data_IF_940471934596
#
_entry.id   IF_940471934596
#
_cell.length_a   1.000
_cell.length_b   1.000
_cell.length_c   1.000
_cell.angle_alpha   90.00
_cell.angle_beta   90.00
_cell.angle_gamma   90.00
#
_symmetry.space_group_name_H-M   'P 1'
#
loop_
_entity.id
_entity.type
_entity.pdbx_description
1 polymer ?
#
# COMPACT_ATOMS: atom_id res chain seq x y z
N UNK A 1 -8.55 -45.12 -22.57
CA UNK A 1 -7.24 -45.75 -21.86
C UNK A 1 -6.26 -44.35 -21.59
N UNK A 2 -5.84 -44.49 -20.33
CA UNK A 2 -5.26 -43.71 -19.89
C UNK A 2 -5.21 -42.12 -19.29
N UNK A 3 -5.92 -41.98 -18.32
CA UNK A 3 -5.40 -40.62 -17.10
C UNK A 3 -4.61 -40.32 -16.32
N UNK A 4 -3.78 -39.37 -16.68
CA UNK A 4 -2.41 -39.41 -16.75
C UNK A 4 -2.55 -38.35 -14.89
N UNK A 5 -2.38 -38.71 -14.34
CA UNK A 5 -1.87 -37.90 -12.92
C UNK A 5 -1.41 -36.80 -12.65
N UNK A 6 -2.04 -36.19 -11.39
CA UNK A 6 -1.99 -34.84 -10.74
C UNK A 6 -0.57 -34.54 -10.34
N UNK A 7 0.42 -34.10 -10.95
CA UNK A 7 1.54 -33.94 -10.03
C UNK A 7 1.50 -32.90 -8.75
N UNK A 8 1.83 -33.87 -7.82
CA UNK A 8 1.53 -32.51 -6.64
C UNK A 8 3.00 -31.96 -6.68
N UNK A 9 3.02 -30.80 -6.74
CA UNK A 9 4.17 -30.08 -6.51
C UNK A 9 5.32 -29.98 -4.88
N UNK A 10 6.40 -30.44 -5.46
CA UNK A 10 7.01 -30.58 -3.88
C UNK A 10 7.30 -29.46 -3.08
N UNK A 11 6.79 -29.94 -1.80
CA UNK A 11 6.96 -28.82 -1.02
C UNK A 11 8.91 -28.79 -0.53
N UNK A 12 9.16 -27.44 -0.42
CA UNK A 12 10.18 -27.27 -0.47
C UNK A 12 10.98 -26.91 0.78
N UNK A 13 11.71 -28.09 0.87
CA UNK A 13 12.45 -28.47 2.26
C UNK A 13 13.66 -27.69 2.56
N UNK A 14 13.00 -26.58 3.34
CA UNK A 14 14.52 -25.42 4.34
C UNK A 14 15.05 -26.43 5.10
N UNK A 15 16.41 -26.97 4.66
CA UNK A 15 17.34 -27.47 5.57
C UNK A 15 18.45 -26.05 5.47
N UNK A 16 18.96 -25.76 6.74
CA UNK A 16 20.00 -24.86 6.99
C UNK A 16 20.30 -25.47 8.34
N UNK A 17 20.89 -26.08 8.83
CA UNK A 17 21.71 -26.09 9.73
C UNK A 17 22.86 -25.05 9.71
N UNK A 18 22.59 -24.24 10.23
CA UNK A 18 24.16 -23.64 11.33
C UNK A 18 23.21 -21.17 11.38
N UNK A 19 22.85 -21.54 12.68
CA UNK A 19 22.98 -20.50 13.70
C UNK A 19 22.10 -21.13 14.48
N UNK A 20 22.33 -21.55 15.75
CA UNK A 20 21.28 -21.46 17.13
C UNK A 20 21.51 -19.91 17.58
N UNK A 21 20.92 -19.38 17.33
CA UNK A 21 20.23 -18.25 17.81
C UNK A 21 19.25 -17.40 17.47
N UNK A 22 17.72 -17.84 18.05
CA UNK A 22 17.00 -17.00 18.44
C UNK A 22 15.83 -16.86 16.84
N UNK A 23 15.44 -17.90 15.96
CA UNK A 23 14.39 -17.51 15.17
C UNK A 23 13.27 -18.47 15.45
N UNK A 24 12.77 -18.69 16.48
CA UNK A 24 11.48 -19.59 16.59
C UNK A 24 10.60 -19.11 15.23
N UNK A 25 10.91 -20.09 13.95
CA UNK A 25 9.59 -19.57 13.00
C UNK A 25 7.90 -20.10 13.91
N UNK A 26 7.58 -19.33 14.04
CA UNK A 26 6.05 -19.61 14.61
C UNK A 26 5.53 -20.35 13.53
N UNK A 27 5.51 -21.50 14.02
CA UNK A 27 4.43 -22.64 12.88
C UNK A 27 3.03 -22.29 13.47
N UNK A 28 2.61 -21.17 12.88
CA UNK A 28 0.95 -21.23 12.83
C UNK A 28 0.01 -22.49 12.48
N UNK A 29 0.79 -23.52 12.19
CA UNK A 29 -0.03 -24.99 11.60
C UNK A 29 -0.41 -25.58 13.16
N UNK A 30 1.05 -25.60 13.64
CA UNK A 30 0.81 -26.28 14.93
C UNK A 30 -0.31 -26.02 16.18
N UNK A 31 -0.41 -24.90 15.65
CA UNK A 31 -0.99 -24.04 17.29
C UNK A 31 -2.77 -24.13 17.37
N UNK A 32 -3.24 -24.30 16.15
CA UNK A 32 -5.09 -24.79 15.88
C UNK A 32 -5.22 -23.10 15.69
N UNK A 33 -6.05 -22.70 16.76
CA UNK A 33 -6.79 -21.11 16.62
C UNK A 33 -5.74 -20.09 16.89
N UNK A 34 -5.04 -19.26 16.43
CA UNK A 34 -4.47 -18.31 16.65
C UNK A 34 -4.64 -16.67 16.59
N UNK A 35 -4.15 -15.83 17.57
CA UNK A 35 -4.60 -14.19 18.13
C UNK A 35 -3.34 -13.92 16.79
N UNK A 36 -3.97 -12.91 15.58
CA UNK A 36 -3.36 -12.25 14.86
C UNK A 36 -3.52 -11.12 14.43
N UNK A 37 -2.80 -10.02 14.84
CA UNK A 37 -3.35 -8.85 14.69
C UNK A 37 -2.68 -7.97 13.63
N UNK A 38 -3.44 -7.60 12.48
CA UNK A 38 -2.23 -7.07 11.48
C UNK A 38 -2.99 -5.42 11.02
N UNK A 39 -1.64 -4.76 11.71
CA UNK A 39 -1.20 -3.08 11.55
C UNK A 39 -1.11 -2.68 10.35
N UNK A 40 -2.29 -2.63 9.75
CA UNK A 40 -2.31 -1.93 8.32
C UNK A 40 -2.35 -0.27 8.45
N UNK A 41 -1.55 0.90 8.36
CA UNK A 41 -1.52 2.49 8.41
C UNK A 41 -2.13 2.90 7.35
N UNK A 42 -2.40 2.68 6.67
CA UNK A 42 -3.10 3.21 5.08
C UNK A 42 -4.17 2.67 5.26
N UNK A 43 -4.89 1.88 5.25
CA UNK A 43 -6.15 0.99 5.46
C UNK A 43 -6.33 0.50 3.89
N UNK A 44 -5.15 -0.04 3.30
CA UNK A 44 -5.39 -0.71 1.57
C UNK A 44 -6.15 -2.42 1.70
N UNK A 45 -7.07 -1.77 1.10
CA UNK A 45 -7.63 -2.86 0.26
C UNK A 45 -6.98 -4.76 -0.05
N UNK A 46 -5.96 -4.85 0.10
CA UNK A 46 -5.06 -6.15 -0.14
C UNK A 46 -4.87 -6.81 1.51
N UNK A 47 -4.79 -5.50 2.22
CA UNK A 47 -4.55 -5.80 3.60
C UNK A 47 -5.74 -6.32 4.56
N UNK A 48 -6.57 -5.71 4.54
CA UNK A 48 -7.95 -6.24 4.71
C UNK A 48 -8.28 -7.41 4.54
N UNK A 49 -8.25 -7.82 3.59
CA UNK A 49 -8.24 -9.25 2.90
C UNK A 49 -7.82 -10.00 3.56
N UNK A 50 -6.49 -10.23 3.65
CA UNK A 50 -5.58 -10.49 4.16
C UNK A 50 -6.74 -10.85 5.66
N UNK A 51 -6.57 -10.17 6.71
CA UNK A 51 -7.90 -10.18 7.74
C UNK A 51 -8.73 -10.74 7.58
N UNK A 52 -9.87 -11.08 6.65
CA UNK A 52 -10.72 -11.63 6.40
C UNK A 52 -10.60 -13.03 5.94
N UNK A 53 -9.24 -13.01 5.41
CA UNK A 53 -8.67 -14.43 4.76
C UNK A 53 -8.42 -15.60 6.25
N UNK A 54 -7.87 -14.95 6.90
CA UNK A 54 -7.22 -15.49 8.47
C UNK A 54 -8.37 -15.62 9.19
N UNK A 55 -9.61 -14.87 9.07
CA UNK A 55 -10.70 -15.20 9.92
C UNK A 55 -11.29 -16.22 9.51
N UNK A 56 -11.74 -16.24 8.58
CA UNK A 56 -12.20 -17.78 7.60
C UNK A 56 -11.70 -18.74 7.83
N UNK A 57 -10.57 -18.72 8.17
CA UNK A 57 -9.71 -19.91 8.72
C UNK A 57 -9.27 -20.05 9.83
N UNK A 58 -10.56 -19.18 10.68
CA UNK A 58 -10.63 -19.86 12.28
C UNK A 58 -9.66 -18.86 12.50
N UNK A 59 -9.16 -18.32 12.30
CA UNK A 59 -8.37 -17.16 13.12
C UNK A 59 -8.97 -16.32 13.70
N UNK A 60 -8.96 -15.71 15.56
CA UNK A 60 -8.86 -14.45 15.53
C UNK A 60 -8.10 -13.16 15.46
N UNK A 61 -8.96 -12.25 14.64
CA UNK A 61 -8.10 -11.37 13.82
C UNK A 61 -8.49 -10.31 14.31
N UNK A 62 -7.97 -9.25 14.36
CA UNK A 62 -7.72 -7.57 14.71
C UNK A 62 -7.17 -6.88 13.80
N UNK A 63 -7.48 -6.26 13.18
CA UNK A 63 -7.18 -5.30 11.99
C UNK A 63 -7.22 -3.85 12.57
N UNK A 64 -5.97 -3.66 12.64
CA UNK A 64 -5.71 -1.98 13.25
C UNK A 64 -5.34 -1.00 11.83
N UNK A 65 -5.63 0.37 11.55
CA UNK A 65 -5.60 1.11 10.76
C UNK A 65 -5.82 2.50 10.89
N UNK A 66 -4.97 3.52 10.67
CA UNK A 66 -4.73 4.69 10.71
C UNK A 66 -6.33 5.68 10.35
N UNK A 67 -7.12 6.28 11.16
CA UNK A 67 -8.55 6.68 10.72
C UNK A 67 -7.89 8.21 9.96
N UNK A 68 -6.86 8.81 11.35
CA UNK A 68 -6.61 10.27 11.06
C UNK A 68 -6.02 10.26 9.22
N UNK A 69 -5.38 8.95 9.04
CA UNK A 69 -4.36 9.37 7.78
C UNK A 69 -5.51 9.29 6.63
N UNK A 70 -5.52 9.90 5.40
CA UNK A 70 -5.99 10.14 4.43
C UNK A 70 -5.26 9.26 3.02
N UNK A 71 -5.86 8.37 2.61
CA UNK A 71 -5.51 7.27 1.43
C UNK A 71 -6.45 6.82 1.02
N UNK A 72 -6.65 6.09 -0.60
CA UNK A 72 -7.55 5.48 -0.93
C UNK A 72 -7.63 4.12 -0.27
N UNK A 73 -8.42 3.77 0.74
CA UNK A 73 -8.91 2.80 1.84
C UNK A 73 -9.29 2.13 1.28
N UNK A 74 -9.55 0.91 1.55
CA UNK A 74 -10.75 -0.47 1.18
C UNK A 74 -11.82 0.04 1.84
N UNK A 75 -12.82 -1.40 1.85
CA UNK A 75 -13.71 -1.56 2.56
C UNK A 75 -13.66 -2.25 3.83
N UNK A 76 -13.19 -1.15 4.93
CA UNK A 76 -13.19 -1.65 5.98
C UNK A 76 -13.98 -2.29 7.23
N UNK A 77 -14.17 -2.78 6.79
CA UNK A 77 -15.32 -3.45 7.75
C UNK A 77 -15.22 -5.30 7.96
N UNK A 78 -15.82 -5.57 9.18
CA UNK A 78 -15.97 -7.09 9.25
C UNK A 78 -16.65 -7.60 8.60
N UNK A 79 -16.45 -9.12 8.36
CA UNK A 79 -17.62 -10.14 7.93
C UNK A 79 -18.42 -10.77 8.87
N UNK A 80 -19.62 -10.84 9.06
CA UNK A 80 -20.81 -10.99 10.04
C UNK A 80 -20.87 -12.27 11.12
N UNK A 81 -19.78 -13.35 9.94
CA UNK A 81 -19.99 -14.68 10.70
C UNK A 81 -18.29 -14.83 10.93
N UNK A 82 -17.75 -14.02 11.71
CA UNK A 82 -16.11 -14.34 11.36
C UNK A 82 -15.44 -13.26 12.68
N UNK A 83 -14.31 -14.37 13.29
CA UNK A 83 -13.63 -13.08 14.65
C UNK A 83 -12.58 -12.18 14.16
N UNK A 84 -13.53 -11.49 13.17
CA UNK A 84 -12.31 -10.35 12.79
C UNK A 84 -13.04 -9.13 13.54
N UNK A 85 -12.31 -8.24 14.14
CA UNK A 85 -12.37 -7.04 14.62
C UNK A 85 -11.73 -6.27 14.13
N UNK A 86 -12.28 -4.89 13.21
CA UNK A 86 -11.57 -3.44 12.98
C UNK A 86 -11.63 -2.29 13.72
N UNK A 87 -10.16 -2.05 13.89
CA UNK A 87 -10.04 -0.86 14.62
C UNK A 87 -9.98 0.29 13.79
N UNK A 88 -10.40 1.46 13.67
CA UNK A 88 -9.62 2.92 12.98
C UNK A 88 -8.89 3.67 14.38
N UNK A 89 -7.77 3.54 14.52
CA UNK A 89 -6.89 4.57 15.42
C UNK A 89 -7.33 5.71 15.25
N UNK A 90 -7.42 7.15 15.53
CA UNK A 90 -7.26 8.27 15.64
C UNK A 90 -6.00 9.00 16.71
N UNK A 91 -5.45 9.82 16.11
CA UNK A 91 -4.63 10.37 16.70
C UNK A 91 -4.82 11.97 16.83
N UNK A 92 -6.14 12.64 16.48
CA UNK A 92 -6.80 13.49 17.15
C UNK A 92 -6.64 14.69 15.89
N UNK A 93 -5.77 14.71 14.90
CA UNK A 93 -5.29 15.58 14.10
C UNK A 93 -4.84 14.62 12.81
N UNK A 94 -5.13 15.63 11.67
CA UNK A 94 -4.34 14.93 10.28
C UNK A 94 -2.96 14.70 10.37
N UNK A 95 -2.57 13.68 9.80
CA UNK A 95 -1.13 13.77 9.95
C UNK A 95 -0.50 14.75 8.69
N UNK A 96 0.30 15.40 9.70
CA UNK A 96 1.43 16.53 8.45
C UNK A 96 2.43 15.97 7.82
N UNK A 97 2.13 16.31 6.55
CA UNK A 97 2.91 16.13 5.56
C UNK A 97 4.42 16.50 5.48
N UNK A 98 4.40 17.62 5.66
CA UNK A 98 4.83 19.19 5.74
C UNK A 98 5.89 19.69 6.76
N UNK A 99 5.93 18.94 7.68
CA UNK A 99 6.82 19.45 9.29
C UNK A 99 7.19 18.17 9.37
N UNK A 100 8.58 17.64 9.57
CA UNK A 100 9.59 16.61 9.83
C UNK A 100 9.14 16.47 11.33
N UNK A 101 9.65 17.30 12.21
CA UNK A 101 9.56 17.47 13.50
C UNK A 101 7.59 16.85 14.09
N UNK A 102 6.74 17.64 13.39
CA UNK A 102 5.22 17.15 14.13
C UNK A 102 5.23 15.63 13.42
N UNK A 103 5.34 15.28 12.13
CA UNK A 103 5.63 14.05 11.55
C UNK A 103 5.93 13.28 12.71
N UNK A 104 6.93 13.01 13.26
CA UNK A 104 7.61 12.17 13.78
C UNK A 104 7.02 12.01 15.23
N UNK A 105 6.50 13.10 16.08
CA UNK A 105 5.55 13.06 16.97
C UNK A 105 4.11 12.66 16.83
N UNK A 106 3.45 12.77 15.99
CA UNK A 106 2.29 12.01 15.38
C UNK A 106 2.70 10.78 15.47
N UNK A 107 3.21 9.82 14.47
CA UNK A 107 3.88 8.80 14.62
C UNK A 107 4.20 8.23 15.62
N UNK A 108 5.12 8.55 16.42
CA UNK A 108 5.30 8.12 17.52
C UNK A 108 4.04 7.81 19.06
N UNK A 109 3.23 9.39 18.69
CA UNK A 109 2.05 8.93 20.03
C UNK A 109 1.07 8.20 19.05
N UNK A 110 1.20 7.84 17.31
CA UNK A 110 0.09 6.32 16.69
C UNK A 110 0.92 5.30 17.04
N UNK A 111 2.25 5.39 17.17
CA UNK A 111 2.51 3.97 17.63
C UNK A 111 2.42 3.59 19.08
N UNK A 112 2.38 4.73 20.19
CA UNK A 112 1.87 4.47 21.28
C UNK A 112 0.54 4.02 21.77
N UNK A 113 -0.17 4.92 20.59
CA UNK A 113 -1.48 4.05 21.39
C UNK A 113 -2.12 2.71 20.71
N UNK A 114 -1.26 2.37 19.48
CA UNK A 114 -1.31 0.81 18.58
C UNK A 114 -0.70 0.06 19.86
N UNK A 115 0.13 0.37 20.45
CA UNK A 115 0.62 -0.98 21.45
C UNK A 115 -0.20 -1.33 22.68
N UNK A 116 -0.96 0.26 23.48
CA UNK A 116 -2.01 0.33 23.75
C UNK A 116 -3.35 -0.77 23.57
N UNK A 117 -3.54 -0.97 22.13
CA UNK A 117 -5.00 -1.40 21.92
C UNK A 117 -4.09 -2.83 21.43
N UNK A 118 -2.96 -3.23 20.90
CA UNK A 118 -1.80 -4.74 20.99
C UNK A 118 -2.32 -5.14 22.38
N UNK A 119 -1.97 -4.73 23.03
CA UNK A 119 -1.41 -5.24 24.57
C UNK A 119 -2.69 -5.58 25.38
N UNK A 120 -3.96 -5.34 24.70
CA UNK A 120 -5.16 -5.28 24.92
C UNK A 120 -6.04 -6.27 24.50
N UNK A 121 -5.61 -6.63 23.20
CA UNK A 121 -6.08 -7.66 22.53
C UNK A 121 -4.72 -8.63 22.24
N UNK A 122 -3.75 -8.75 23.13
CA UNK A 122 -3.22 -9.96 23.29
C UNK A 122 -2.59 -10.84 21.95
N UNK A 123 -2.16 -10.49 20.77
CA UNK A 123 -2.00 -10.88 20.08
C UNK A 123 -0.79 -12.29 20.07
N UNK A 124 -0.54 -13.55 19.27
CA UNK A 124 0.22 -14.28 19.21
C UNK A 124 0.92 -13.86 18.03
N UNK A 125 1.01 -13.00 17.62
CA UNK A 125 1.88 -12.43 15.95
C UNK A 125 1.13 -10.71 15.80
N UNK A 126 2.32 -10.17 15.60
CA UNK A 126 1.90 -9.18 14.70
C UNK A 126 2.59 -9.03 13.63
N UNK A 127 1.62 -8.68 12.16
CA UNK A 127 1.61 -8.34 10.47
C UNK A 127 1.81 -6.79 10.93
N UNK A 128 2.81 -6.42 10.18
CA UNK A 128 3.19 -4.85 10.39
C UNK A 128 3.43 -4.69 8.99
N UNK A 129 2.36 -3.45 8.31
CA UNK A 129 2.13 -3.84 6.67
C UNK A 129 2.29 -1.84 6.54
N UNK A 130 2.90 -1.73 6.06
CA UNK A 130 2.81 -0.12 5.08
C UNK A 130 2.98 0.68 6.33
N UNK A 131 3.63 0.48 7.61
CA UNK A 131 3.69 1.49 8.87
C UNK A 131 4.58 2.49 8.94
N UNK A 132 4.63 3.66 9.22
CA UNK A 132 5.58 4.73 9.15
C UNK A 132 6.71 4.28 10.47
N UNK A 133 8.11 4.37 9.57
CA UNK A 133 9.33 3.99 10.29
C UNK A 133 9.63 4.26 11.75
N UNK A 134 8.86 5.72 12.71
CA UNK A 134 8.85 5.63 13.95
C UNK A 134 7.54 4.92 14.35
N UNK A 135 6.80 4.87 13.79
CA UNK A 135 5.62 4.08 14.84
C UNK A 135 5.64 2.65 14.51
N UNK A 136 6.54 2.27 13.35
CA UNK A 136 6.81 1.09 13.94
C UNK A 136 8.17 0.73 14.72
N UNK A 137 8.83 1.18 14.70
CA UNK A 137 10.06 1.41 16.03
C UNK A 137 9.39 0.99 17.21
N UNK A 138 8.26 1.85 17.55
CA UNK A 138 7.64 1.75 18.68
C UNK A 138 6.94 0.41 18.84
N UNK A 139 6.15 -0.39 17.85
CA UNK A 139 5.52 -1.56 17.76
C UNK A 139 6.62 -2.59 18.09
N UNK A 140 7.63 -2.17 17.03
CA UNK A 140 8.49 -3.51 17.25
C UNK A 140 9.54 -3.84 19.08
N UNK A 141 9.46 -2.50 19.46
CA UNK A 141 10.36 -2.23 20.46
C UNK A 141 9.60 -2.82 21.53
N UNK A 142 8.10 -3.10 21.64
CA UNK A 142 7.21 -3.47 22.32
C UNK A 142 6.71 -4.83 22.31
N UNK A 143 6.80 -5.45 20.93
CA UNK A 143 6.90 -6.35 20.70
C UNK A 143 8.39 -7.54 21.32
N UNK A 144 9.07 -6.71 21.03
CA UNK A 144 11.24 -7.32 21.78
C UNK A 144 10.63 -7.20 23.26
N UNK A 145 10.00 -6.55 23.88
CA UNK A 145 9.46 -6.43 25.28
C UNK A 145 8.82 -7.20 25.97
N UNK A 146 8.18 -7.90 24.98
CA UNK A 146 6.73 -8.96 25.27
C UNK A 146 7.11 -10.17 24.97
N UNK A 147 8.61 -10.45 24.34
CA UNK A 147 8.74 -11.80 23.47
C UNK A 147 7.82 -12.20 22.26
N UNK A 148 6.94 -11.10 21.71
CA UNK A 148 6.14 -11.32 20.59
C UNK A 148 6.59 -11.17 19.21
N UNK A 149 7.05 -12.49 18.88
CA UNK A 149 6.99 -12.25 17.14
C UNK A 149 5.77 -11.47 16.19
N UNK A 150 6.64 -10.81 15.30
CA UNK A 150 6.21 -9.84 14.41
C UNK A 150 6.82 -10.45 12.77
N UNK A 151 6.10 -9.83 11.92
CA UNK A 151 6.38 -9.89 10.54
C UNK A 151 6.20 -8.65 10.17
N UNK A 152 7.54 -8.50 9.46
CA UNK A 152 7.25 -7.24 8.13
C UNK A 152 6.91 -7.47 7.11
N UNK A 153 5.55 -6.95 6.70
CA UNK A 153 5.07 -6.84 5.42
C UNK A 153 5.45 -5.71 4.29
N UNK A 154 6.91 -5.63 3.58
CA UNK A 154 7.45 -4.94 2.80
C UNK A 154 6.27 -4.78 1.91
N UNK A 155 5.95 -2.99 1.67
CA UNK A 155 5.60 -2.27 0.90
C UNK A 155 5.73 -1.55 -0.11
N UNK A 156 6.46 -0.68 0.58
CA UNK A 156 7.78 0.33 0.45
C UNK A 156 8.96 0.36 0.77
N UNK A 157 10.08 0.63 0.32
CA UNK A 157 11.71 0.68 0.67
C UNK A 157 11.09 2.33 1.22
N UNK A 158 10.64 2.59 2.14
CA UNK A 158 10.20 3.84 2.66
C UNK A 158 11.46 4.80 3.15
N UNK A 159 12.95 4.35 3.55
CA UNK A 159 14.11 5.08 3.65
C UNK A 159 14.45 5.95 2.12
N UNK A 160 14.55 4.71 1.25
CA UNK A 160 14.76 5.09 -0.39
C UNK A 160 13.72 6.02 -0.73
N UNK A 161 12.87 5.86 -0.27
CA UNK A 161 11.81 7.33 -0.99
C UNK A 161 12.08 8.71 -0.41
N UNK A 162 12.21 8.68 1.03
CA UNK A 162 12.30 9.66 1.84
C UNK A 162 13.83 10.06 1.84
N UNK A 163 14.81 9.59 1.36
CA UNK A 163 16.21 9.88 0.95
C UNK A 163 16.23 10.70 -0.05
N UNK A 164 15.51 9.70 -1.37
CA UNK A 164 15.12 10.54 -2.47
C UNK A 164 14.48 12.19 -2.37
N UNK A 165 13.40 11.99 -1.31
CA UNK A 165 12.64 13.37 -1.53
C UNK A 165 13.61 14.47 -0.96
N UNK A 166 14.68 13.97 0.54
CA UNK A 166 15.08 15.50 1.14
C UNK A 166 16.23 15.26 -0.05
N UNK A 167 17.38 14.56 -0.59
CA UNK A 167 18.20 15.18 -1.15
C UNK A 167 17.70 16.18 -2.71
N UNK A 168 16.37 16.04 -2.99
CA UNK A 168 15.96 16.86 -4.02
C UNK A 168 15.56 18.40 -3.23
N UNK A 169 15.07 18.29 -2.09
CA UNK A 169 14.57 19.62 -0.96
C UNK A 169 15.63 20.73 -0.74
N UNK A 170 16.75 19.35 0.04
CA UNK A 170 18.41 20.31 0.62
C UNK A 170 19.54 19.47 0.47
N UNK A 171 19.46 19.13 -0.77
CA UNK A 171 20.74 18.53 -1.36
C UNK A 171 21.73 17.53 -0.22
N UNK A 172 22.63 17.62 0.24
CA UNK A 172 23.91 17.02 1.01
C UNK A 172 23.29 16.39 2.47
N UNK A 173 22.44 17.76 2.78
CA UNK A 173 21.83 17.47 4.12
C UNK A 173 20.95 16.19 4.39
N UNK A 174 20.01 16.88 3.16
CA UNK A 174 18.76 15.72 2.91
C UNK A 174 19.26 14.30 2.95
N UNK A 175 20.41 13.91 1.98
CA UNK A 175 21.25 12.65 2.00
C UNK A 175 21.62 12.28 3.76
N UNK A 176 21.75 13.10 4.14
CA UNK A 176 22.37 12.74 5.28
C UNK A 176 21.53 12.32 6.31
N UNK A 177 20.11 12.93 6.37
CA UNK A 177 18.74 12.54 6.93
C UNK A 177 18.68 11.56 6.98
N UNK A 178 18.48 11.35 5.43
CA UNK A 178 17.77 10.11 4.99
C UNK A 178 18.64 8.57 5.40
N UNK A 179 20.13 8.51 5.40
CA UNK A 179 20.89 7.84 5.98
C UNK A 179 20.74 7.07 7.40
N UNK A 180 19.83 8.20 7.92
CA UNK A 180 19.35 8.04 9.28
C UNK A 180 18.18 6.99 9.36
N UNK A 181 17.06 7.18 8.57
CA UNK A 181 15.24 6.76 7.93
C UNK A 181 16.28 5.02 7.38
N UNK A 182 17.45 4.64 6.54
CA UNK A 182 17.82 4.00 5.70
C UNK A 182 18.27 3.33 6.82
N UNK A 183 19.55 3.48 7.96
CA UNK A 183 19.68 3.11 8.93
C UNK A 183 18.60 2.29 10.27
N UNK A 184 17.74 2.97 10.38
CA UNK A 184 16.51 2.23 11.21
C UNK A 184 15.16 1.55 10.37
N UNK A 185 15.19 1.75 8.97
CA UNK A 185 14.40 0.59 8.28
C UNK A 185 15.09 -0.98 8.17
N UNK A 186 16.74 -0.38 7.68
CA UNK A 186 17.32 -1.81 7.63
C UNK A 186 17.41 -2.65 9.23
N UNK A 187 17.75 -1.92 10.51
CA UNK A 187 17.06 -2.23 11.78
C UNK A 187 15.89 -2.70 12.14
N UNK A 188 14.97 -2.57 11.79
CA UNK A 188 13.39 -3.05 11.86
C UNK A 188 13.43 -4.02 11.07
N UNK A 189 13.77 -4.21 9.59
CA UNK A 189 13.83 -5.93 9.05
C UNK A 189 14.80 -6.69 9.74
N UNK A 190 16.06 -6.44 10.07
CA UNK A 190 16.34 -7.10 11.16
C UNK A 190 15.99 -8.02 12.59
N UNK A 191 15.16 -6.94 12.73
CA UNK A 191 14.47 -7.41 13.95
C UNK A 191 13.14 -7.95 13.81
N UNK A 192 12.73 -7.99 12.68
CA UNK A 192 11.39 -8.89 12.10
C UNK A 192 11.96 -10.34 12.08
N UNK A 193 10.73 -11.36 13.04
CA UNK A 193 10.95 -12.57 12.71
C UNK A 193 10.40 -13.02 11.68
N UNK A 194 10.18 -12.30 10.64
CA UNK A 194 9.68 -12.71 9.24
C UNK A 194 9.47 -11.77 8.09
N UNK A 195 10.03 -11.30 6.78
CA UNK A 195 9.99 -10.48 6.01
C UNK A 195 9.37 -11.11 5.27
N UNK A 196 8.20 -10.59 4.54
CA UNK A 196 7.11 -10.23 3.37
C UNK A 196 7.00 -9.07 2.87
N UNK A 197 7.99 -9.44 0.94
CA UNK A 197 8.32 -8.48 0.05
C UNK A 197 7.40 -8.92 -0.79
N UNK A 198 6.45 -7.53 -1.67
CA UNK A 198 5.51 -8.04 -2.39
C UNK A 198 5.89 -7.61 -3.76
N UNK A 199 7.34 -7.17 -4.39
CA UNK A 199 8.47 -7.87 -5.36
C UNK A 199 9.73 -8.13 -5.01
N UNK A 200 10.10 -9.21 -6.06
CA UNK A 200 11.78 -9.15 -5.97
C UNK A 200 12.34 -8.23 -6.34
N UNK A 201 11.71 -7.25 -6.72
CA UNK A 201 12.44 -5.82 -7.05
C UNK A 201 13.36 -5.39 -6.08
N UNK A 202 12.76 -5.49 -4.87
CA UNK A 202 13.12 -5.00 -3.61
C UNK A 202 14.76 -5.95 -2.80
N UNK A 203 14.81 -7.04 -3.65
CA UNK A 203 15.89 -8.18 -3.08
C UNK A 203 17.12 -7.43 -2.70
N UNK A 204 17.59 -6.75 -4.45
CA UNK A 204 18.64 -6.23 -4.10
C UNK A 204 19.10 -5.73 -3.08
N UNK A 205 17.81 -4.70 -3.03
CA UNK A 205 18.79 -3.41 -1.60
C UNK A 205 18.63 -4.24 -0.69
N UNK A 206 17.10 -5.19 -0.38
CA UNK A 206 17.80 -6.33 0.80
C UNK A 206 19.06 -6.45 1.59
N UNK A 207 19.55 -7.38 0.37
CA UNK A 207 20.78 -8.31 0.54
C UNK A 207 21.95 -7.23 0.65
N UNK A 208 22.05 -5.56 -0.13
CA UNK A 208 22.73 -4.88 0.08
C UNK A 208 22.59 -4.41 1.66
N UNK A 209 21.92 -4.43 2.11
CA UNK A 209 21.02 -4.11 3.85
C UNK A 209 21.83 -5.44 4.71
N UNK A 210 22.00 -6.52 3.96
CA UNK A 210 22.76 -7.49 5.10
C UNK A 210 21.45 -8.13 5.31
N UNK A 211 20.41 -7.86 4.58
CA UNK A 211 19.01 -8.85 5.26
C UNK A 211 19.29 -9.98 3.83
N UNK A 212 19.30 -11.57 4.00
CA UNK A 212 19.67 -12.57 3.68
C UNK A 212 17.95 -12.84 2.53
N UNK A 213 18.09 -12.56 1.37
CA UNK A 213 17.03 -12.48 0.42
C UNK A 213 16.45 -13.89 0.28
N UNK A 214 16.93 -15.42 0.60
CA UNK A 214 16.03 -16.56 0.94
C UNK A 214 15.50 -16.32 2.46
N UNK A 215 15.75 -15.49 3.45
CA UNK A 215 14.82 -15.49 3.99
C UNK A 215 13.54 -14.29 4.52
N UNK A 216 13.66 -14.14 3.08
CA UNK A 216 12.02 -13.24 2.39
C UNK A 216 11.11 -13.71 1.79
N UNK A 217 10.21 -13.92 2.15
CA UNK A 217 9.44 -14.69 1.26
C UNK A 217 8.63 -13.43 0.28
N UNK A 218 8.67 -13.82 -1.29
CA UNK A 218 7.93 -13.02 -2.34
C UNK A 218 6.70 -13.39 -1.94
N UNK A 219 5.44 -12.23 -1.80
CA UNK A 219 4.10 -12.24 -1.96
C UNK A 219 3.43 -11.03 -2.35
N UNK A 220 3.29 -11.31 -3.85
CA UNK A 220 2.95 -9.98 -4.76
C UNK A 220 1.44 -9.70 -3.76
N UNK A 221 1.17 -8.59 -3.84
CA UNK A 221 -0.34 -7.98 -3.75
C UNK A 221 -0.84 -8.23 -5.06
N UNK A 222 -2.08 -8.41 -4.50
CA UNK A 222 -3.31 -8.75 -5.44
C UNK A 222 -4.39 -7.53 -5.13
N UNK A 223 -5.20 -7.88 -6.33
CA UNK A 223 -6.52 -6.77 -6.32
C UNK A 223 -8.04 -7.94 -5.16
N UNK A 224 -8.50 -6.79 -4.81
CA UNK A 224 -9.77 -7.37 -3.78
C UNK A 224 -10.51 -7.63 -5.22
N UNK A 225 -11.07 -8.61 -5.94
CA UNK A 225 -11.60 -9.00 -6.82
C UNK A 225 -13.43 -8.79 -6.08
N UNK A 226 -13.64 -9.62 -4.95
CA UNK A 226 -14.78 -9.00 -4.17
C UNK A 226 -15.33 -7.79 -4.19
N UNK A 227 -14.49 -6.56 -4.06
CA UNK A 227 -15.23 -5.35 -3.99
C UNK A 227 -15.26 -4.72 -5.44
N UNK A 228 -14.65 -5.16 -6.56
CA UNK A 228 -14.19 -4.61 -7.58
C UNK A 228 -14.86 -5.74 -8.69
N UNK A 229 -16.12 -5.60 -8.75
CA UNK A 229 -17.00 -5.91 -10.30
C UNK A 229 -16.95 -5.45 -10.94
N UNK A 230 -16.48 -6.08 -12.38
CA UNK A 230 -16.31 -4.97 -13.50
C UNK A 230 -18.06 -4.16 -13.90
N UNK A 231 -17.80 -3.05 -14.49
CA UNK A 231 -19.33 -2.39 -14.15
C UNK A 231 -19.33 -2.04 -15.70
N UNK A 232 -20.76 -1.47 -16.01
CA UNK A 232 -20.68 -1.16 -17.38
C UNK A 232 -19.77 0.21 -17.91
N UNK A 233 -19.73 0.36 -18.92
CA UNK A 233 -18.75 1.88 -19.22
C UNK A 233 -20.09 2.93 -18.99
N UNK A 234 -21.56 2.97 -19.58
CA UNK A 234 -22.35 3.33 -18.99
C UNK A 234 -22.77 3.57 -18.22
N UNK A 235 -22.87 3.95 -16.72
CA UNK A 235 -23.30 3.78 -15.14
C UNK A 235 -23.89 5.40 -14.65
N UNK A 236 -24.30 5.01 -13.52
CA UNK A 236 -24.77 5.97 -13.12
C UNK A 236 -23.71 7.18 -12.74
N UNK A 237 -22.38 7.08 -12.44
CA UNK A 237 -21.66 7.97 -11.82
C UNK A 237 -21.47 8.34 -13.30
N UNK A 238 -21.16 8.02 -14.29
CA UNK A 238 -20.71 8.28 -15.50
C UNK A 238 -21.95 9.73 -15.92
N UNK A 239 -22.93 9.14 -15.96
CA UNK A 239 -23.95 9.78 -15.91
C UNK A 239 -24.13 11.21 -15.33
N UNK A 240 -24.07 11.09 -13.70
CA UNK A 240 -23.40 12.35 -12.77
C UNK A 240 -22.86 13.18 -13.04
N UNK A 241 -21.52 12.79 -13.91
CA UNK A 241 -20.55 13.48 -14.43
C UNK A 241 -20.54 14.12 -15.62
N UNK A 242 -21.61 14.04 -16.24
CA UNK A 242 -22.22 14.37 -17.40
C UNK A 242 -20.94 14.45 -18.40
N UNK A 243 -20.22 13.00 -18.46
CA UNK A 243 -19.26 12.06 -19.75
C UNK A 243 -19.88 12.08 -20.89
N UNK A 244 -21.57 11.73 -20.86
CA UNK A 244 -22.07 11.07 -22.10
C UNK A 244 -21.03 10.02 -22.56
N UNK A 245 -21.34 10.13 -24.48
CA UNK A 245 -20.24 9.38 -24.57
C UNK A 245 -18.91 9.92 -25.38
N UNK A 246 -18.30 10.83 -25.19
CA UNK A 246 -17.32 11.28 -25.04
C UNK A 246 -15.88 9.66 -24.43
N UNK A 247 -15.02 10.18 -24.62
CA UNK A 247 -13.64 9.18 -24.66
C UNK A 247 -13.07 9.82 -23.28
N UNK A 248 -12.87 8.57 -22.51
CA UNK A 248 -12.50 9.24 -21.00
C UNK A 248 -10.84 8.63 -20.59
N UNK A 249 -10.03 9.06 -20.36
CA UNK A 249 -9.11 8.71 -19.28
C UNK A 249 -9.02 9.20 -18.28
N UNK A 250 -8.93 7.92 -17.43
CA UNK A 250 -8.86 8.21 -15.80
C UNK A 250 -8.04 7.85 -15.21
N UNK A 251 -7.63 8.74 -14.47
CA UNK A 251 -6.53 8.93 -13.12
C UNK A 251 -7.20 8.61 -12.00
N UNK A 252 -7.09 7.19 -10.99
CA UNK A 252 -7.46 7.12 -9.63
C UNK A 252 -6.77 6.70 -9.08
N UNK A 253 -6.71 7.52 -7.26
CA UNK A 253 -5.68 6.91 -6.21
C UNK A 253 -5.05 8.55 -5.83
N UNK A 254 -4.25 8.39 -5.05
CA UNK A 254 -3.44 9.28 -4.37
C UNK A 254 -2.61 10.42 -5.60
N UNK A 255 -2.42 10.95 -5.62
CA UNK A 255 -1.57 11.52 -6.73
C UNK A 255 -0.57 12.30 -5.89
N UNK A 256 0.90 11.83 -6.03
CA UNK A 256 2.04 12.43 -5.18
C UNK A 256 2.88 12.86 -5.96
N UNK A 257 4.08 13.35 -5.51
CA UNK A 257 4.82 13.86 -6.54
C UNK A 257 5.31 12.62 -7.32
N UNK A 258 5.84 11.69 -6.86
CA UNK A 258 6.60 10.36 -7.53
C UNK A 258 5.45 9.75 -8.53
N UNK A 259 4.32 10.24 -8.78
CA UNK A 259 3.48 9.98 -10.40
C UNK A 259 3.60 11.54 -11.81
N UNK A 260 4.55 12.20 -11.06
CA UNK A 260 4.59 13.28 -12.51
C UNK A 260 3.41 13.67 -12.91
N UNK A 261 2.56 14.71 -11.78
CA UNK A 261 1.12 14.73 -12.64
C UNK A 261 0.71 15.78 -13.35
N UNK A 262 2.48 16.37 -13.91
CA UNK A 262 2.52 17.05 -15.28
C UNK A 262 1.93 15.87 -17.07
N UNK A 263 2.28 14.57 -16.38
CA UNK A 263 1.86 13.88 -17.97
C UNK A 263 0.55 14.03 -17.95
N UNK A 264 -0.03 14.02 -16.67
CA UNK A 264 -1.74 13.99 -17.07
C UNK A 264 -2.76 15.30 -17.75
N UNK A 265 -1.51 16.44 -17.37
CA UNK A 265 -1.82 17.35 -17.79
C UNK A 265 -1.67 17.70 -19.47
N UNK A 266 -0.65 17.06 -19.63
CA UNK A 266 0.20 17.11 -20.99
C UNK A 266 -1.35 16.27 -22.02
N UNK A 267 -1.32 15.14 -21.42
CA UNK A 267 -2.67 14.11 -22.06
C UNK A 267 -3.37 14.84 -22.15
N UNK A 268 -3.93 15.59 -21.41
CA UNK A 268 -5.45 16.95 -21.82
C UNK A 268 -5.22 17.38 -22.59
N UNK A 269 -4.01 18.36 -22.94
CA UNK A 269 -3.55 18.93 -23.75
C UNK A 269 -4.06 18.31 -24.90
N UNK A 270 -3.04 17.26 -24.91
CA UNK A 270 -2.96 16.34 -26.81
C UNK A 270 -4.60 16.01 -27.29
N UNK A 271 -5.38 15.90 -26.10
CA UNK A 271 -6.82 15.52 -26.29
C UNK A 271 -8.01 16.36 -26.21
N UNK A 272 -7.63 17.65 -26.72
CA UNK A 272 -8.65 19.04 -26.69
C UNK A 272 -9.46 18.55 -27.74
N UNK A 273 -10.12 18.47 -27.59
CA UNK A 273 -11.78 17.91 -28.52
C UNK A 273 -12.41 16.84 -28.88
N UNK A 274 -11.30 15.56 -28.26
CA UNK A 274 -11.26 14.18 -28.42
C UNK A 274 -11.80 13.62 -27.20
N UNK A 275 -11.25 14.21 -26.28
CA UNK A 275 -11.03 12.98 -25.02
C UNK A 275 -11.15 13.97 -23.63
N UNK A 276 -11.81 13.66 -22.45
CA UNK A 276 -11.67 13.84 -21.29
C UNK A 276 -10.87 13.05 -20.60
N UNK A 277 -10.03 14.08 -19.73
CA UNK A 277 -9.08 13.75 -18.81
C UNK A 277 -9.63 13.52 -17.41
N UNK A 278 -10.07 12.48 -16.68
CA UNK A 278 -10.22 12.47 -15.39
C UNK A 278 -9.70 12.42 -14.30
N UNK A 279 -9.46 13.27 -13.66
CA UNK A 279 -8.61 12.96 -12.53
C UNK A 279 -9.42 13.20 -10.94
N UNK A 280 -9.59 11.59 -10.37
CA UNK A 280 -10.57 11.14 -9.06
C UNK A 280 -8.45 11.03 -8.14
N UNK A 281 -8.41 12.20 -7.66
CA UNK A 281 -7.21 12.27 -6.71
C UNK A 281 -7.30 13.01 -5.35
N UNK A 282 -6.77 12.92 -4.59
CA UNK A 282 -6.15 13.98 -3.46
C UNK A 282 -4.39 14.27 -3.31
N UNK A 283 -3.67 15.29 -2.99
CA UNK A 283 -2.91 14.99 -2.76
C UNK A 283 -1.94 16.21 -3.38
N UNK A 284 -0.67 16.70 -3.21
CA UNK A 284 0.33 17.15 -4.02
C UNK A 284 0.00 17.50 -5.29
N UNK A 285 0.15 16.21 -6.23
CA UNK A 285 0.02 16.19 -7.73
C UNK A 285 -1.56 17.16 -7.98
N UNK A 286 -2.85 16.64 -7.34
CA UNK A 286 -3.70 17.24 -7.59
C UNK A 286 -3.63 19.02 -7.70
N UNK A 287 -2.68 19.50 -6.15
CA UNK A 287 -2.77 20.84 -5.98
C UNK A 287 -1.80 21.39 -7.40
N UNK A 288 -0.92 20.43 -7.54
CA UNK A 288 -0.03 21.03 -8.70
C UNK A 288 -0.64 20.92 -9.77
N UNK A 289 -2.05 20.01 -10.41
CA UNK A 289 -2.14 19.90 -11.48
C UNK A 289 -3.87 21.55 -11.48
N UNK A 290 -4.30 21.63 -10.43
CA UNK A 290 -4.75 22.83 -10.11
C UNK A 290 -4.00 24.44 -10.42
N UNK A 291 -2.60 24.39 -10.06
CA UNK A 291 -1.82 25.28 -10.25
C UNK A 291 -1.91 25.84 -11.94
N UNK A 292 -1.82 24.83 -12.48
CA UNK A 292 -1.19 24.22 -13.97
C UNK A 292 -2.43 25.22 -14.43
N UNK A 293 -3.61 24.62 -14.28
CA UNK A 293 -5.03 24.87 -14.53
C UNK A 293 -5.59 26.02 -14.42
N UNK A 294 -4.76 26.74 -13.79
CA UNK A 294 -5.12 28.25 -13.32
C UNK A 294 -4.20 28.83 -14.08
N UNK A 295 -3.06 28.70 -14.25
CA UNK A 295 -2.49 29.28 -15.46
C UNK A 295 -2.63 29.18 -16.36
N UNK A 296 -3.14 27.60 -16.81
CA UNK A 296 -3.56 27.66 -18.39
C UNK A 296 -4.53 26.35 -18.25
N UNK A 297 -6.16 27.72 -17.95
CA UNK A 297 -7.52 26.12 -18.40
C UNK A 297 -7.37 25.62 -19.63
N UNK A 298 -7.92 24.09 -19.03
CA UNK A 298 -8.01 23.00 -20.08
C UNK A 298 -9.42 22.58 -20.16
N UNK A 299 -10.30 22.60 -20.92
CA UNK A 299 -11.95 22.48 -20.74
C UNK A 299 -12.19 21.01 -20.51
N UNK A 300 -11.11 20.25 -20.90
CA UNK A 300 -11.27 18.41 -20.94
C UNK A 300 -10.49 18.10 -19.99
N UNK A 301 -10.11 18.47 -18.72
CA UNK A 301 -9.32 18.30 -17.62
C UNK A 301 -9.76 18.65 -16.32
N UNK A 302 -10.73 17.64 -15.70
CA UNK A 302 -11.60 17.41 -14.65
C UNK A 302 -10.93 16.63 -13.44
N UNK A 303 -10.93 17.48 -12.38
CA UNK A 303 -10.21 17.07 -11.15
C UNK A 303 -11.54 16.70 -10.47
N UNK A 304 -11.80 15.75 -9.62
CA UNK A 304 -12.80 15.35 -8.88
C UNK A 304 -11.95 14.54 -7.43
N UNK A 305 -12.21 15.13 -6.27
CA UNK A 305 -12.01 14.03 -5.16
C UNK A 305 -12.20 12.80 -4.93
N UNK A 306 -11.68 12.38 -4.19
CA UNK A 306 -12.14 11.19 -3.89
C UNK A 306 -13.27 10.65 -4.08
N UNK A 307 -13.84 9.21 -4.49
CA UNK A 307 -15.32 9.11 -4.38
C UNK A 307 -15.22 8.06 -3.38
N UNK A 308 -16.23 7.40 -3.15
CA UNK A 308 -17.00 7.00 -2.09
C UNK A 308 -16.21 5.23 -2.64
N UNK A 309 -15.72 4.49 -1.28
CA UNK A 309 -15.18 3.29 -2.12
C UNK A 309 -16.33 2.22 -2.53
N UNK A 310 -17.62 2.72 -2.49
CA UNK A 310 -18.35 1.58 -2.71
C UNK A 310 -19.11 2.07 -4.57
N UNK A 311 -18.64 3.50 -5.10
CA UNK A 311 -18.52 4.02 -6.15
C UNK A 311 -17.62 3.47 -7.01
N UNK A 312 -16.09 3.17 -6.52
CA UNK A 312 -15.24 3.15 -6.87
C UNK A 312 -14.89 1.90 -8.27
N UNK A 313 -16.05 0.79 -8.42
CA UNK A 313 -16.29 0.26 -9.68
C UNK A 313 -17.26 0.68 -10.50
N UNK A 314 -17.83 1.79 -10.13
CA UNK A 314 -18.44 2.54 -11.10
C UNK A 314 -17.34 3.43 -11.93
N UNK A 315 -17.01 4.11 -10.93
CA UNK A 315 -15.42 5.09 -11.05
C UNK A 315 -14.76 4.71 -12.12
N UNK A 316 -14.29 3.11 -11.86
CA UNK A 316 -13.04 2.47 -13.11
C UNK A 316 -14.16 2.31 -14.41
N UNK A 317 -15.48 1.25 -13.90
CA UNK A 317 -15.87 1.15 -15.15
C UNK A 317 -16.41 2.21 -16.26
N UNK A 318 -16.30 3.51 -16.04
CA UNK A 318 -16.77 4.81 -16.55
C UNK A 318 -15.65 5.16 -17.59
N UNK A 319 -14.67 4.54 -17.44
CA UNK A 319 -13.17 4.94 -18.04
C UNK A 319 -13.80 4.31 -19.29
N UNK A 320 -12.75 4.49 -20.76
CA UNK A 320 -12.20 4.30 -21.90
C UNK A 320 -11.13 3.98 -21.56
N UNK A 321 -9.88 3.99 -21.04
CA UNK A 321 -8.88 3.96 -20.73
C UNK A 321 -8.32 4.50 -19.10
N UNK A 322 -8.00 3.74 -18.75
CA UNK A 322 -7.77 3.82 -16.78
C UNK A 322 -5.75 4.48 -16.90
N UNK A 323 -5.84 5.42 -16.20
CA UNK A 323 -3.84 5.57 -16.40
C UNK A 323 -3.24 5.39 -15.13
N UNK A 324 -2.32 4.73 -15.69
CA UNK A 324 -1.25 4.34 -14.17
C UNK A 324 0.29 5.37 -14.41
N UNK A 325 0.40 6.07 -13.45
CA UNK A 325 2.06 6.90 -13.71
C UNK A 325 2.49 6.47 -12.67
N UNK A 326 4.05 6.45 -13.11
CA UNK A 326 4.96 6.04 -11.74
C UNK A 326 6.55 6.67 -12.56
N UNK A 327 7.07 7.56 -11.70
CA UNK A 327 8.39 8.41 -11.95
C UNK A 327 9.48 6.93 -11.82
N UNK A 328 10.06 7.67 -13.36
CA UNK A 328 11.42 6.21 -13.54
C UNK A 328 12.44 6.10 -11.88
N UNK A 329 12.71 7.08 -11.22
CA UNK A 329 13.71 6.72 -9.74
C UNK A 329 12.57 6.01 -8.81
N UNK A 330 11.52 6.07 -9.07
CA UNK A 330 10.19 5.53 -7.79
C UNK A 330 9.84 3.57 -8.47
N UNK A 331 10.26 3.72 -9.34
CA UNK A 331 10.48 2.16 -9.62
C UNK A 331 11.22 1.18 -8.45
N UNK A 332 12.57 1.87 -8.08
CA UNK A 332 13.05 0.85 -7.41
C UNK A 332 12.81 0.61 -5.93
N UNK A 333 11.71 1.64 -5.88
CA UNK A 333 10.93 1.30 -4.54
C UNK A 333 9.47 0.99 -3.78
N UNK A 334 8.73 1.54 -5.08
CA UNK A 334 7.37 1.72 -4.87
C UNK A 334 6.71 0.83 -5.89
N UNK A 335 5.82 -0.10 -6.17
CA UNK A 335 4.75 -0.81 -6.99
C UNK A 335 3.86 -0.39 -7.21
N UNK A 336 3.15 0.03 -8.51
CA UNK A 336 2.10 0.81 -8.12
C UNK A 336 0.56 -0.04 -8.30
N UNK A 337 0.44 -0.44 -7.08
CA UNK A 337 -0.44 -1.29 -7.19
C UNK A 337 -2.39 -1.12 -7.34
N UNK A 338 -2.40 0.17 -8.00
CA UNK A 338 -3.49 0.60 -9.04
C UNK A 338 -4.09 -0.36 -9.87
N UNK A 339 -2.52 -0.14 -10.70
CA UNK A 339 -2.72 -1.30 -11.72
C UNK A 339 -3.45 -2.70 -11.16
N UNK A 340 -3.62 -2.73 -10.46
CA UNK A 340 -4.86 -4.51 -10.19
C UNK A 340 -5.50 -4.43 -10.20
N UNK A 341 -6.47 -2.96 -9.41
CA UNK A 341 -7.71 -2.61 -9.28
C UNK A 341 -7.90 -2.15 -10.84
N UNK A 342 -7.18 -1.65 -11.52
CA UNK A 342 -7.35 -1.37 -13.01
C UNK A 342 -7.62 -2.62 -14.07
N UNK A 343 -7.01 -4.20 -13.97
CA UNK A 343 -7.29 -4.60 -14.82
C UNK A 343 -8.55 -5.47 -13.93
N UNK A 344 -8.98 -5.66 -12.83
CA UNK A 344 -10.41 -5.85 -12.72
C UNK A 344 -11.78 -5.43 -13.19
N UNK A 345 -11.24 -3.77 -13.56
CA UNK A 345 -12.12 -3.46 -14.20
C UNK A 345 -12.47 -3.76 -15.62
N UNK A 346 -11.71 -4.58 -16.23
CA UNK A 346 -11.80 -5.07 -17.79
C UNK A 346 -11.27 -3.56 -18.82
N UNK A 347 -11.12 -2.49 -18.89
CA UNK A 347 -10.43 -1.20 -19.43
C UNK A 347 -9.11 -1.60 -19.89
N UNK A 348 -8.90 -0.85 -20.91
CA UNK A 348 -7.80 -0.22 -21.56
C UNK A 348 -6.81 -0.04 -20.14
N UNK A 349 -5.57 -0.54 -20.35
CA UNK A 349 -4.59 0.41 -19.82
C UNK A 349 -3.53 1.37 -20.30
N UNK A 350 -3.60 2.78 -19.91
CA UNK A 350 -2.48 3.48 -20.32
C UNK A 350 -0.78 3.02 -19.05
N UNK A 351 0.15 2.62 -19.26
CA UNK A 351 0.76 2.60 -18.64
C UNK A 351 2.16 3.75 -19.05
N UNK A 352 2.72 4.69 -18.05
CA UNK A 352 4.03 5.89 -17.67
C UNK A 352 4.47 4.98 -16.47
N UNK A 353 5.28 3.68 -17.05
CA UNK A 353 5.99 3.26 -15.75
C UNK A 353 7.48 2.93 -15.76
N UNK A 354 8.27 2.56 -15.41
CA UNK A 354 9.50 2.29 -15.75
C UNK A 354 9.37 0.75 -16.62
N UNK A 355 10.25 0.59 -17.68
CA UNK A 355 10.24 -0.94 -18.21
C UNK A 355 10.75 -1.96 -16.85
N UNK A 356 11.42 -1.37 -16.00
CA UNK A 356 12.06 -2.61 -15.01
C UNK A 356 11.19 -2.47 -13.92
N UNK A 357 10.11 -1.79 -13.71
CA UNK A 357 9.02 -2.35 -12.77
C UNK A 357 7.94 -3.61 -13.06
#
# INVERSE_FOLDING_TARGET
MGIGETGAVPATRVVSDRVEDRRTVVDLRSRGVSRVLVHDFAGHPFQIDLSRELARRGHVVQHVYCRSYTSGKGRLDADEDTDLRVVGLDVGECFDRYSPMRRVRQEAAYGRRFVQIAGRFRPDVIVNCNVPLVAMSVAAAWCRREGLPWIFWLQDLHSVAMTAEAAKRVGRLGRRMGSGFEALERRLLRQADGVVSITEDFLPTLKQWGIDPEACTVIENWAPLADLPPRPRDNEWRASQGLGDRFVYLYTGTLGLKHRPELLYRLAEQAVGEAEVVVVSEGLGEQRLREMLAERPLPNLRLLPFQPIERYPEVLGAADVLVALLEPTAGTFSVPSKVLSYLCAGRAVLAAIPPEN
#
